data_IF_449723009952
#
_entry.id   IF_449723009952
#
_cell.length_a   1.000
_cell.length_b   1.000
_cell.length_c   1.000
_cell.angle_alpha   90.00
_cell.angle_beta   90.00
_cell.angle_gamma   90.00
#
_symmetry.space_group_name_H-M   'P 1'
#
loop_
_entity.id
_entity.type
_entity.pdbx_description
1 polymer ?
#
# COMPACT_ATOMS: atom_id res chain seq x y z
N UNK A 1 14.86 4.10 13.75
CA UNK A 1 15.25 3.24 13.72
C UNK A 1 17.09 3.19 12.72
N UNK A 2 18.07 2.17 13.56
CA UNK A 2 19.05 1.76 12.85
C UNK A 2 18.85 0.63 12.27
N UNK A 3 18.94 0.32 10.34
CA UNK A 3 18.95 -0.83 9.79
C UNK A 3 20.53 -0.53 9.19
N UNK A 4 20.93 -1.83 9.71
CA UNK A 4 22.61 -1.93 8.51
C UNK A 4 23.19 -0.95 8.97
N UNK A 5 23.20 -0.43 10.00
CA UNK A 5 23.94 0.81 10.48
C UNK A 5 23.46 2.15 9.99
N UNK A 6 22.27 2.23 9.40
CA UNK A 6 21.84 3.77 8.93
C UNK A 6 21.07 3.89 9.57
N UNK A 7 20.72 5.38 10.04
CA UNK A 7 19.02 5.73 10.41
C UNK A 7 18.08 6.06 9.36
N UNK A 8 16.81 5.28 10.31
CA UNK A 8 15.73 5.33 9.21
C UNK A 8 14.87 6.08 10.08
N UNK A 9 13.63 7.20 9.75
CA UNK A 9 12.62 7.30 9.82
C UNK A 9 11.69 6.31 9.37
N UNK A 10 10.11 6.59 10.39
CA UNK A 10 9.14 5.79 9.70
C UNK A 10 8.64 5.70 8.26
N UNK A 11 8.96 6.91 7.87
CA UNK A 11 8.87 7.67 6.28
C UNK A 11 9.74 6.77 5.22
N UNK A 12 10.57 6.89 5.78
CA UNK A 12 11.84 6.12 5.12
C UNK A 12 11.49 5.01 5.02
N UNK A 13 11.31 4.00 5.98
CA UNK A 13 10.97 3.01 5.62
C UNK A 13 9.70 2.40 4.88
N UNK A 14 8.96 3.08 4.76
CA UNK A 14 7.45 2.63 4.38
C UNK A 14 7.85 3.22 2.91
N UNK A 15 8.30 4.73 2.87
CA UNK A 15 8.51 5.31 1.21
C UNK A 15 9.54 4.93 0.90
N UNK A 16 10.56 4.56 1.44
CA UNK A 16 12.17 4.55 0.70
C UNK A 16 12.27 2.92 0.68
N UNK A 17 12.24 1.92 1.60
CA UNK A 17 12.25 0.65 1.68
C UNK A 17 11.17 -0.03 1.10
N UNK A 18 10.10 -0.19 1.69
CA UNK A 18 8.94 -1.03 1.31
C UNK A 18 8.22 -0.51 0.16
N UNK A 19 8.36 0.52 -0.66
CA UNK A 19 7.24 1.00 -1.45
C UNK A 19 8.32 1.03 -2.81
N UNK A 20 9.91 0.46 -2.67
CA UNK A 20 10.67 0.74 -3.48
C UNK A 20 10.75 2.27 -4.22
N UNK A 21 11.37 3.14 -3.03
CA UNK A 21 12.13 3.96 -2.96
C UNK A 21 10.98 4.97 -4.28
N UNK A 22 9.80 4.60 -3.88
CA UNK A 22 9.14 5.48 -4.31
C UNK A 22 8.71 6.92 -3.36
N UNK A 23 8.34 8.25 -4.26
CA UNK A 23 7.63 9.32 -3.92
C UNK A 23 6.62 9.14 -2.67
N UNK A 24 6.88 9.61 -1.32
CA UNK A 24 5.52 9.94 -0.65
C UNK A 24 4.35 10.45 -1.25
N UNK A 25 2.97 10.74 -0.88
CA UNK A 25 1.99 11.62 -1.44
C UNK A 25 2.54 13.26 -1.09
N UNK A 26 2.14 14.06 -1.76
CA UNK A 26 2.64 15.07 -2.21
C UNK A 26 3.49 15.73 -1.44
N UNK A 27 4.82 15.04 -1.52
CA UNK A 27 6.38 15.41 -1.58
C UNK A 27 6.65 15.38 -3.34
N UNK A 28 7.77 16.00 -3.19
CA UNK A 28 8.75 16.27 -4.51
C UNK A 28 9.88 14.97 -5.10
N UNK A 29 10.44 14.84 -3.93
CA UNK A 29 11.37 14.07 -4.05
C UNK A 29 11.42 12.82 -3.38
N UNK A 30 12.06 11.78 -3.87
CA UNK A 30 12.30 10.26 -3.55
C UNK A 30 13.09 10.21 -2.16
N UNK A 31 12.35 9.24 -1.42
CA UNK A 31 12.92 9.41 -0.24
C UNK A 31 14.79 9.36 -0.05
N UNK A 32 15.55 8.19 -0.98
CA UNK A 32 17.08 8.10 -1.33
C UNK A 32 17.23 8.57 -2.33
N UNK A 33 18.58 9.75 -2.31
CA UNK A 33 18.91 9.87 -3.88
C UNK A 33 19.96 9.13 -4.38
N UNK A 34 20.65 9.46 -5.68
CA UNK A 34 21.18 8.06 -6.33
C UNK A 34 22.74 8.08 -5.59
N UNK A 35 23.00 8.78 -4.52
CA UNK A 35 24.37 8.49 -3.58
C UNK A 35 23.72 8.33 -2.21
N UNK A 36 22.98 7.94 -2.06
CA UNK A 36 22.57 7.26 -0.59
C UNK A 36 22.49 5.60 -0.43
N UNK A 37 23.28 5.80 0.53
CA UNK A 37 23.56 4.41 0.98
C UNK A 37 22.74 3.59 1.29
N UNK A 38 21.20 4.31 1.47
CA UNK A 38 19.95 3.02 1.75
C UNK A 38 19.73 2.56 0.59
N UNK A 39 19.97 3.50 -0.69
CA UNK A 39 19.43 2.99 -1.80
C UNK A 39 19.27 1.48 -1.96
N UNK A 40 20.00 0.85 -2.23
CA UNK A 40 19.92 -0.92 -2.53
C UNK A 40 19.11 -1.43 -1.60
N UNK A 41 18.91 -0.75 -0.45
CA UNK A 41 17.86 -1.81 0.91
C UNK A 41 16.33 -1.67 0.51
N UNK A 42 16.13 -0.68 -1.01
CA UNK A 42 14.53 -0.49 -1.16
C UNK A 42 14.28 -1.82 -2.04
N UNK A 43 13.31 -2.25 -1.71
CA UNK A 43 12.24 -3.42 -2.65
C UNK A 43 12.79 -2.95 -4.34
N UNK A 44 12.76 -3.83 -5.27
CA UNK A 44 13.04 -3.70 -6.29
C UNK A 44 11.50 -3.64 -6.65
N UNK A 45 10.57 -3.72 -6.33
CA UNK A 45 9.09 -3.30 -6.82
C UNK A 45 8.51 -2.92 -5.09
N UNK A 46 7.13 -1.88 -5.66
CA UNK A 46 6.22 -1.06 -4.50
C UNK A 46 5.64 -2.66 -3.88
N UNK A 47 5.94 -2.99 -2.64
CA UNK A 47 4.92 -3.76 -2.14
C UNK A 47 3.60 -3.19 -1.60
N UNK A 48 2.59 -3.14 -2.50
CA UNK A 48 1.12 -2.43 -2.30
C UNK A 48 0.73 -3.05 -1.26
N UNK A 49 1.00 -4.05 -0.79
CA UNK A 49 0.19 -4.34 0.25
C UNK A 49 -0.16 -3.86 1.70
N UNK A 50 1.37 -3.34 1.82
CA UNK A 50 1.41 -2.66 3.11
C UNK A 50 0.74 -1.36 3.43
N UNK A 51 0.02 -0.93 2.22
CA UNK A 51 -0.58 0.07 2.26
C UNK A 51 -2.01 -0.05 3.41
N UNK A 52 -2.88 -1.69 3.06
CA UNK A 52 -3.52 -2.21 4.24
C UNK A 52 -3.12 -2.79 5.45
N UNK A 53 -1.67 -2.70 5.38
CA UNK A 53 -1.19 -3.40 6.61
C UNK A 53 -0.78 -2.30 7.98
N UNK A 54 -0.07 -1.20 7.46
CA UNK A 54 -0.01 0.06 7.72
C UNK A 54 -0.82 0.67 8.43
N UNK A 55 -1.20 1.08 9.77
CA UNK A 55 -1.99 2.01 10.59
C UNK A 55 -1.49 3.23 10.55
N UNK A 56 -1.97 4.13 11.02
CA UNK A 56 -1.74 5.73 11.15
C UNK A 56 -2.91 6.13 12.32
N UNK A 57 -3.71 5.04 13.26
CA UNK A 57 -4.82 5.25 14.17
C UNK A 57 -5.94 5.95 13.44
N UNK A 58 -6.01 6.70 12.37
CA UNK A 58 -7.38 7.30 11.73
C UNK A 58 -8.59 6.65 11.66
N UNK A 59 -9.80 7.08 11.42
CA UNK A 59 -10.70 6.17 11.34
C UNK A 59 -10.82 5.51 9.85
N UNK A 60 -10.23 6.17 9.06
CA UNK A 60 -9.89 5.39 7.58
C UNK A 60 -8.76 4.59 7.21
N UNK A 61 -7.55 3.96 8.11
CA UNK A 61 -6.52 3.42 8.29
C UNK A 61 -7.17 1.69 8.50
N UNK A 62 -6.36 1.21 8.27
CA UNK A 62 -6.49 -0.75 8.69
C UNK A 62 -6.25 -0.83 10.00
N UNK A 63 -6.73 -1.80 10.39
CA UNK A 63 -6.85 -2.24 11.83
C UNK A 63 -5.89 -2.59 12.08
N UNK A 64 -4.89 -2.19 13.38
CA UNK A 64 -3.82 -2.48 13.87
C UNK A 64 -4.22 -4.07 14.16
N UNK A 65 -2.51 -4.34 13.51
CA UNK A 65 -2.56 -6.15 13.70
C UNK A 65 -0.91 -6.27 13.57
N UNK A 66 -0.61 -7.49 14.24
CA UNK A 66 0.80 -7.70 14.23
C UNK A 66 1.23 -8.88 13.32
N UNK A 67 2.56 -8.74 12.76
CA UNK A 67 2.94 -9.67 11.54
C UNK A 67 4.25 -10.54 12.33
N UNK A 68 4.13 -11.72 11.90
CA UNK A 68 5.38 -12.62 11.73
C UNK A 68 6.34 -12.38 10.49
N UNK A 69 7.04 -12.70 10.56
CA UNK A 69 7.87 -12.61 9.83
C UNK A 69 7.88 -13.89 9.00
N UNK A 70 7.62 -14.87 9.43
CA UNK A 70 7.52 -16.67 8.68
C UNK A 70 6.40 -16.24 7.74
N UNK A 71 4.85 -15.64 7.90
CA UNK A 71 3.93 -15.64 7.36
C UNK A 71 3.32 -14.37 6.59
N UNK A 72 4.25 -13.22 6.49
CA UNK A 72 3.87 -11.90 6.08
C UNK A 72 3.33 -11.34 5.07
N UNK A 73 3.46 -12.91 3.94
CA UNK A 73 3.00 -12.92 2.97
C UNK A 73 1.22 -12.64 2.74
N UNK A 74 0.95 -14.08 3.62
CA UNK A 74 -0.52 -14.70 3.60
C UNK A 74 -1.06 -13.33 4.60
N UNK A 75 -0.18 -13.06 6.07
CA UNK A 75 -0.57 -12.35 6.64
C UNK A 75 -1.00 -10.66 5.97
N UNK A 76 -0.37 -10.18 5.10
CA UNK A 76 -0.47 -9.01 4.33
C UNK A 76 -1.72 -9.28 3.59
N UNK A 77 -1.96 -10.67 2.37
CA UNK A 77 -3.08 -10.16 1.92
C UNK A 77 -4.78 -10.53 2.57
N UNK A 78 -4.38 -10.90 3.85
CA UNK A 78 -5.39 -11.46 4.99
C UNK A 78 -5.72 -9.83 5.61
N UNK A 79 -5.15 -8.70 5.34
CA UNK A 79 -4.98 -7.07 6.06
C UNK A 79 -5.87 -6.64 4.88
N UNK A 80 -5.26 -6.83 3.60
CA UNK A 80 -5.91 -6.51 2.55
C UNK A 80 -7.62 -6.75 2.56
N UNK A 81 -7.82 -8.20 2.32
CA UNK A 81 -9.47 -8.76 2.32
C UNK A 81 -10.07 -8.17 3.71
N UNK A 82 -9.43 -7.81 4.84
CA UNK A 82 -10.23 -7.27 6.02
C UNK A 82 -10.67 -5.85 5.78
N UNK A 83 -9.26 -5.41 5.36
CA UNK A 83 -9.73 -3.84 4.98
C UNK A 83 -10.77 -3.22 4.19
N UNK A 84 -11.01 -4.78 3.01
CA UNK A 84 -12.16 -4.51 2.01
C UNK A 84 -13.47 -4.97 2.42
N UNK A 85 -13.34 -5.86 3.95
CA UNK A 85 -14.92 -6.46 4.32
C UNK A 85 -15.20 -5.32 5.22
N UNK A 86 -14.20 -4.42 6.38
CA UNK A 86 -14.49 -3.42 6.57
C UNK A 86 -15.15 -2.02 6.24
N UNK A 87 -15.49 -2.16 5.23
CA UNK A 87 -16.27 -0.78 4.83
C UNK A 87 -14.87 -0.20 4.03
N UNK A 88 -13.81 -0.33 4.18
CA UNK A 88 -12.60 0.34 3.43
C UNK A 88 -12.32 0.52 2.20
N UNK A 89 -13.78 0.34 1.83
CA UNK A 89 -14.00 0.79 0.24
C UNK A 89 -15.06 0.89 -0.04
N UNK A 90 -15.98 1.46 -0.37
CA UNK A 90 -17.14 1.73 -1.04
C UNK A 90 -16.93 1.62 -2.49
N UNK A 91 -17.51 0.88 -3.35
CA UNK A 91 -17.52 0.76 -4.62
C UNK A 91 -18.77 1.05 -5.14
N UNK A 92 -19.03 2.50 -5.50
CA UNK A 92 -19.88 2.68 -6.21
C UNK A 92 -20.16 2.81 -8.03
N UNK A 93 -20.73 1.76 -8.16
CA UNK A 93 -20.96 0.90 -9.30
C UNK A 93 -21.65 2.10 -10.61
N UNK A 94 -22.44 3.33 -9.72
CA UNK A 94 -23.21 3.79 -10.79
C UNK A 94 -22.29 5.20 -11.25
N UNK A 95 -21.37 5.69 -10.45
CA UNK A 95 -20.26 6.76 -10.78
C UNK A 95 -18.70 6.10 -11.32
N UNK A 96 -18.70 4.99 -11.07
CA UNK A 96 -17.42 4.37 -11.62
C UNK A 96 -15.85 4.99 -11.52
N UNK A 97 -16.01 6.13 -10.19
CA UNK A 97 -15.14 6.98 -10.00
C UNK A 97 -14.83 7.15 -8.54
N UNK A 98 -16.12 7.81 -8.20
CA UNK A 98 -15.79 8.35 -6.31
C UNK A 98 -14.93 7.30 -5.17
N UNK A 99 -15.60 6.38 -5.54
CA UNK A 99 -16.31 5.50 -4.00
C UNK A 99 -14.44 4.72 -3.67
N UNK A 100 -13.36 5.01 -3.96
CA UNK A 100 -12.14 4.15 -3.83
C UNK A 100 -11.44 4.96 -2.28
N UNK A 101 -10.95 4.19 -1.77
CA UNK A 101 -10.49 4.92 -0.36
C UNK A 101 -9.27 6.07 -0.70
N UNK A 102 -9.07 6.58 0.45
CA UNK A 102 -8.55 7.61 0.21
C UNK A 102 -6.69 6.93 0.28
N UNK A 103 -6.65 6.02 0.61
CA UNK A 103 -5.39 4.91 0.51
C UNK A 103 -5.23 4.74 -1.05
N UNK A 104 -6.23 4.38 -1.65
CA UNK A 104 -5.88 3.84 -2.83
C UNK A 104 -5.84 5.36 -3.89
N UNK A 105 -6.03 6.22 -3.68
CA UNK A 105 -5.84 7.56 -4.32
C UNK A 105 -4.85 7.91 -3.91
N UNK A 106 -4.38 8.05 -2.78
CA UNK A 106 -2.97 8.46 -2.31
C UNK A 106 -1.97 7.86 -3.30
N UNK A 107 -2.05 6.81 -3.11
CA UNK A 107 -1.15 5.69 -3.52
C UNK A 107 -1.28 4.94 -4.69
N UNK A 108 -1.88 5.93 -5.68
CA UNK A 108 -2.33 5.23 -6.83
C UNK A 108 -1.43 4.37 -8.03
N UNK A 109 -0.14 5.10 -7.66
CA UNK A 109 0.99 4.86 -8.61
C UNK A 109 2.00 3.38 -8.11
N UNK A 110 1.43 2.90 -6.67
CA UNK A 110 1.75 1.70 -6.39
C UNK A 110 0.47 0.47 -6.75
N UNK A 111 -0.43 0.88 -6.99
CA UNK A 111 -1.38 -0.04 -7.71
C UNK A 111 -1.65 -0.57 -9.18
N UNK A 112 -1.16 0.70 -10.28
CA UNK A 112 -0.81 0.49 -11.08
C UNK A 112 -0.97 1.78 -11.78
N UNK A 113 -0.24 2.02 -13.22
CA UNK A 113 -0.08 3.07 -13.92
C UNK A 113 -1.50 3.82 -14.26
N UNK A 114 -2.41 3.41 -14.56
CA UNK A 114 -3.33 3.71 -14.80
C UNK A 114 -4.98 3.00 -14.30
N UNK A 115 -6.16 3.98 -14.40
CA UNK A 115 -7.08 3.18 -13.56
C UNK A 115 -7.62 2.28 -13.74
N UNK A 116 -7.38 1.65 -15.03
CA UNK A 116 -7.88 0.35 -15.53
C UNK A 116 -6.96 -0.86 -14.68
N UNK A 117 -5.43 -0.82 -14.58
CA UNK A 117 -4.74 -1.73 -13.78
C UNK A 117 -4.82 -1.40 -12.49
N UNK A 118 -5.51 -0.14 -12.12
CA UNK A 118 -5.80 -0.22 -10.75
C UNK A 118 -6.99 -0.96 -10.14
N UNK A 119 -8.08 -0.94 -11.09
CA UNK A 119 -9.43 -2.15 -10.81
C UNK A 119 -8.44 -3.23 -11.16
N UNK A 120 -8.54 -3.86 -11.73
CA UNK A 120 -7.84 -5.18 -12.44
C UNK A 120 -7.05 -5.49 -11.08
N UNK A 121 -5.67 -4.59 -10.21
CA UNK A 121 -4.96 -5.44 -9.17
C UNK A 121 -6.54 -5.67 -8.17
N UNK A 122 -7.35 -4.27 -7.82
CA UNK A 122 -8.53 -4.79 -7.03
C UNK A 122 -9.66 -5.85 -7.06
N UNK A 123 -9.63 -6.41 -8.48
CA UNK A 123 -10.69 -7.28 -8.59
C UNK A 123 -9.59 -8.49 -8.11
N UNK A 124 -8.51 -8.71 -8.47
CA UNK A 124 -7.91 -9.76 -8.38
C UNK A 124 -7.24 -9.91 -6.62
N UNK A 125 -7.45 -8.93 -5.78
CA UNK A 125 -7.10 -9.18 -4.65
C UNK A 125 -8.64 -9.19 -3.66
N UNK A 126 -10.13 -8.82 -4.36
CA UNK A 126 -10.73 -8.37 -4.01
C UNK A 126 -11.62 -10.29 -3.84
N UNK A 127 -12.29 -10.69 -2.99
CA UNK A 127 -12.84 -12.22 -2.89
C UNK A 127 -14.09 -12.19 -3.97
N UNK A 128 -13.77 -13.60 -4.80
CA UNK A 128 -14.99 -13.50 -6.22
C UNK A 128 -16.32 -13.05 -5.87
N UNK A 129 -16.85 -13.45 -4.76
CA UNK A 129 -18.43 -12.64 -4.87
C UNK A 129 -18.36 -11.07 -4.72
N UNK A 130 -17.40 -10.46 -4.68
CA UNK A 130 -17.81 -9.23 -5.26
C UNK A 130 -17.30 -8.65 -6.61
N UNK A 131 -16.22 -9.46 -7.15
CA UNK A 131 -16.19 -9.49 -8.38
C UNK A 131 -16.30 -9.52 -9.55
N UNK A 132 -18.01 -10.07 -9.23
CA UNK A 132 -18.80 -10.70 -10.23
C UNK A 132 -19.94 -9.34 -10.38
N UNK A 133 -19.21 -8.26 -9.44
CA UNK A 133 -19.98 -6.66 -9.89
C UNK A 133 -18.85 -5.77 -9.89
N UNK A 134 -17.76 -5.98 -10.35
CA UNK A 134 -16.97 -5.11 -11.24
C UNK A 134 -17.14 -4.56 -12.63
#
# INVERSE_FOLDING_TARGET
YLVGGYPYSLSAIQNGVLRGNQRPPYQLIKPFGPKDKRLPIALPESQCLIHFALTNASRSSPALKCYSPRDIDAELRAAVRAFFLDGGVVIDMESKTDSLSKIIKWFSVDFGKNELEILRWLVNHLEPNKAENL
#
